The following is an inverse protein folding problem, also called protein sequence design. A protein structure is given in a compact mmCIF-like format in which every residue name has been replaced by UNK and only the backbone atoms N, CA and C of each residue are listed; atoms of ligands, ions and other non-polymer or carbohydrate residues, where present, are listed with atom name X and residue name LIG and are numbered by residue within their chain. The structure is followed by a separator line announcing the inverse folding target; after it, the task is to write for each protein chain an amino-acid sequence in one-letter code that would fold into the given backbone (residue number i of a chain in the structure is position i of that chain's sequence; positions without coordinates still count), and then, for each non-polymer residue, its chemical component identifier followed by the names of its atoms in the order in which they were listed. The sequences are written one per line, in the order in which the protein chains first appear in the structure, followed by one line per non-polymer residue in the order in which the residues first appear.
data_IF_252107085241
#
_entry.id   IF_252107085241
#
_cell.length_a   1.000
_cell.length_b   1.000
_cell.length_c   1.000
_cell.angle_alpha   90.00
_cell.angle_beta   90.00
_cell.angle_gamma   90.00
#
_symmetry.space_group_name_H-M   'P 1'
#
loop_
_entity.id
_entity.type
_entity.pdbx_description
1 polymer ?
#
# COMPACT_ATOMS: atom_id res chain seq x y z
N UNK A 1 -1.62 16.85 8.35
CA UNK A 1 -1.83 16.16 6.69
C UNK A 1 -3.10 15.21 7.01
N UNK A 2 -3.50 14.50 5.47
CA UNK A 2 -4.65 13.35 5.30
C UNK A 2 -4.17 12.30 4.53
N UNK A 3 -3.91 11.01 4.76
CA UNK A 3 -2.82 9.88 4.07
C UNK A 3 -4.29 8.94 3.53
N UNK A 4 -4.05 8.73 2.58
CA UNK A 4 -5.53 7.45 2.29
C UNK A 4 -4.84 5.77 3.13
N UNK A 5 -5.56 4.92 3.23
CA UNK A 5 -5.26 3.67 3.16
C UNK A 5 -6.41 3.01 2.59
N UNK A 6 -5.49 2.02 1.82
CA UNK A 6 -6.01 0.87 1.09
C UNK A 6 -5.34 -0.39 1.62
N UNK A 7 -6.46 -1.36 1.11
CA UNK A 7 -5.81 -2.83 0.99
C UNK A 7 -6.53 -3.68 0.91
N UNK A 8 -6.76 -5.26 0.62
CA UNK A 8 -7.08 -6.20 0.05
C UNK A 8 -8.10 -5.65 -1.53
N UNK A 9 -7.38 -4.99 -2.51
CA UNK A 9 -7.62 -4.67 -3.74
C UNK A 9 -7.79 -5.50 -4.63
N UNK A 10 -7.11 -7.41 -4.39
CA UNK A 10 -7.58 -8.11 -5.10
C UNK A 10 -7.96 -8.23 -6.98
N UNK A 11 -6.58 -7.01 -7.27
CA UNK A 11 -6.84 -6.77 -8.92
C UNK A 11 -8.38 -6.22 -9.14
N UNK A 12 -9.27 -5.80 -8.07
CA UNK A 12 -10.27 -5.07 -8.41
C UNK A 12 -9.98 -3.82 -8.90
N UNK A 13 -9.35 -3.37 -10.15
CA UNK A 13 -9.43 -1.66 -10.75
C UNK A 13 -9.91 -0.74 -10.69
N UNK A 14 -11.85 -1.21 -10.71
CA UNK A 14 -12.55 -0.61 -10.98
C UNK A 14 -12.84 0.17 -9.45
N UNK A 15 -12.68 -0.43 -8.84
CA UNK A 15 -13.25 -0.25 -7.06
C UNK A 15 -11.16 0.28 -6.64
N UNK A 16 -10.53 0.48 -7.07
CA UNK A 16 -9.48 1.11 -6.17
C UNK A 16 -9.28 2.17 -7.60
N UNK A 17 -9.43 2.10 -9.31
CA UNK A 17 -9.77 3.56 -9.11
C UNK A 17 -10.43 4.95 -9.21
N UNK A 18 -11.91 4.03 -8.39
CA UNK A 18 -13.10 5.40 -7.88
C UNK A 18 -12.19 5.62 -6.42
N UNK A 19 -11.55 4.83 -5.46
CA UNK A 19 -11.02 5.17 -4.16
C UNK A 19 -9.43 6.00 -4.70
N UNK A 20 -9.01 6.19 -5.34
CA UNK A 20 -7.52 7.04 -5.70
C UNK A 20 -8.54 8.00 -5.88
N UNK A 21 -9.56 8.24 -6.87
CA UNK A 21 -10.10 9.34 -7.56
C UNK A 21 -10.49 10.03 -6.54
N UNK A 22 -11.07 9.81 -5.96
CA UNK A 22 -12.09 10.09 -4.27
C UNK A 22 -10.83 10.79 -3.58
N UNK A 23 -9.41 9.92 -3.42
CA UNK A 23 -8.36 10.52 -2.73
C UNK A 23 -7.86 11.82 -3.22
N UNK A 24 -8.10 12.04 -4.69
CA UNK A 24 -7.31 13.07 -5.46
C UNK A 24 -7.87 14.20 -5.20
N UNK A 25 -9.45 13.96 -5.22
CA UNK A 25 -10.25 15.48 -5.09
C UNK A 25 -10.14 15.72 -3.69
N UNK A 26 -10.18 15.04 -2.47
CA UNK A 26 -9.57 15.47 -1.03
C UNK A 26 -8.28 16.12 -0.71
N UNK A 27 -7.31 16.28 -2.27
CA UNK A 27 -6.04 17.17 -2.01
C UNK A 27 -5.56 16.01 -1.13
N UNK A 28 -5.24 14.36 -1.42
CA UNK A 28 -4.70 13.32 -0.50
C UNK A 28 -3.57 13.04 -1.45
N UNK A 29 -2.15 12.78 -1.45
CA UNK A 29 -1.16 12.83 -2.29
C UNK A 29 -0.44 11.50 -1.45
N UNK A 30 -0.28 11.17 -1.01
CA UNK A 30 -0.03 9.83 -0.18
C UNK A 30 -0.96 8.90 0.47
N UNK A 31 -0.51 7.40 -0.18
CA UNK A 31 -1.45 6.51 0.49
C UNK A 31 -0.64 5.25 0.75
N UNK A 32 -0.46 4.58 1.69
CA UNK A 32 -0.31 3.02 2.20
C UNK A 32 -1.62 2.36 1.77
N UNK A 33 -0.83 1.17 1.05
CA UNK A 33 -1.57 -0.14 0.57
C UNK A 33 -1.24 -1.35 1.38
N UNK A 34 -2.15 -1.67 2.08
CA UNK A 34 -2.05 -2.78 3.31
C UNK A 34 -1.63 -3.89 2.79
N UNK A 35 -1.49 -4.52 1.56
CA UNK A 35 -1.18 -5.77 0.62
C UNK A 35 -2.48 -6.09 -0.03
N UNK A 36 -1.97 -7.50 -0.42
CA UNK A 36 -3.30 -8.39 -1.09
C UNK A 36 -3.44 -7.46 -2.53
N UNK A 37 -2.90 -7.15 -3.35
CA UNK A 37 -2.85 -5.88 -4.50
C UNK A 37 -3.25 -6.98 -5.57
N UNK A 38 -2.84 -8.23 -5.56
CA UNK A 38 -2.69 -9.34 -6.50
C UNK A 38 -1.78 -9.17 -7.76
N UNK A 39 -2.02 -7.87 -8.69
CA UNK A 39 -1.53 -7.61 -9.98
C UNK A 39 -0.83 -6.24 -9.97
N UNK A 40 0.42 -6.30 -11.16
CA UNK A 40 1.37 -4.94 -11.63
C UNK A 40 0.36 -3.98 -12.29
N UNK A 41 -0.86 -4.57 -12.88
CA UNK A 41 -1.79 -3.17 -13.59
C UNK A 41 -2.51 -2.52 -12.66
N UNK A 42 -3.30 -3.29 -11.41
CA UNK A 42 -3.34 -2.64 -10.54
C UNK A 42 -2.54 -1.41 -9.72
N UNK A 43 -0.99 -1.95 -9.41
CA UNK A 43 0.02 -1.27 -8.94
C UNK A 43 -0.11 0.32 -9.50
N UNK A 44 -0.26 -0.35 -11.21
CA UNK A 44 0.22 1.11 -11.97
C UNK A 44 -0.86 2.15 -11.58
N UNK A 45 -2.73 2.00 -11.59
CA UNK A 45 -3.07 2.86 -11.22
C UNK A 45 -2.70 3.79 -9.96
N UNK A 46 -1.97 3.62 -9.23
CA UNK A 46 -1.61 4.56 -8.14
C UNK A 46 -0.45 5.64 -8.63
N UNK A 47 0.00 5.47 -9.97
CA UNK A 47 0.87 6.16 -10.51
C UNK A 47 0.59 7.93 -10.01
N UNK A 48 0.96 8.80 -9.92
CA UNK A 48 0.97 9.87 -8.89
C UNK A 48 0.97 10.06 -7.83
N UNK A 49 0.66 9.10 -7.16
CA UNK A 49 0.48 9.51 -5.75
C UNK A 49 1.67 9.66 -5.32
N UNK A 50 2.12 9.36 -3.91
CA UNK A 50 3.37 8.48 -3.03
C UNK A 50 2.83 8.35 -2.70
N UNK A 51 3.03 6.55 -3.03
CA UNK A 51 2.89 5.33 -2.28
C UNK A 51 3.68 4.31 -1.95
N UNK A 52 2.86 4.13 -0.98
CA UNK A 52 4.46 3.09 0.21
C UNK A 52 2.86 1.50 0.09
N UNK A 53 3.61 0.57 -0.61
CA UNK A 53 2.67 -0.92 -0.15
C UNK A 53 4.01 -1.72 0.79
N UNK A 54 2.91 -2.64 1.26
CA UNK A 54 3.76 -3.65 1.58
C UNK A 54 3.10 -4.98 1.23
N UNK A 55 3.71 -6.58 1.17
CA UNK A 55 3.03 -7.49 0.61
C UNK A 55 1.98 -8.30 1.42
N UNK A 56 0.97 -8.71 1.03
CA UNK A 56 0.01 -9.46 1.86
C UNK A 56 -0.22 -10.33 1.17
N UNK A 57 -0.84 -12.12 1.61
CA UNK A 57 -0.81 -13.11 1.80
C UNK A 57 -0.66 -13.84 0.26
N UNK A 58 -1.64 -12.90 -0.52
CA UNK A 58 -2.59 -13.32 -1.78
C UNK A 58 -1.37 -12.84 -2.38
N UNK A 59 -0.27 -11.83 -3.05
CA UNK A 59 0.39 -11.38 -3.73
C UNK A 59 1.25 -12.55 -4.02
N UNK A 60 1.32 -13.22 -4.90
CA UNK A 60 2.31 -14.20 -5.54
C UNK A 60 3.41 -14.10 -6.10
N UNK A 61 2.99 -13.23 -7.49
CA UNK A 61 4.57 -12.93 -8.47
C UNK A 61 4.73 -11.53 -7.47
N UNK A 62 5.52 -11.72 -6.12
CA UNK A 62 6.45 -10.67 -5.89
C UNK A 62 7.29 -9.71 -6.64
N UNK A 63 7.79 -10.57 -7.78
CA UNK A 63 9.10 -10.12 -8.49
C UNK A 63 8.19 -8.82 -9.41
N UNK A 64 7.13 -9.43 -10.30
CA UNK A 64 6.62 -8.97 -11.48
C UNK A 64 6.02 -7.07 -10.30
N UNK A 65 5.47 -7.79 -9.34
CA UNK A 65 5.03 -6.62 -8.40
C UNK A 65 6.11 -5.89 -7.84
N UNK A 66 7.20 -5.82 -7.23
CA UNK A 66 8.29 -5.21 -7.58
C UNK A 66 8.71 -3.99 -8.37
N UNK A 67 8.55 -4.79 -9.40
CA UNK A 67 9.00 -3.81 -10.76
C UNK A 67 8.04 -3.29 -11.26
N UNK A 68 6.45 -3.32 -10.94
CA UNK A 68 5.55 -2.53 -10.82
C UNK A 68 5.57 -1.05 -10.30
N UNK A 69 5.64 -1.73 -8.80
CA UNK A 69 6.10 -0.92 -7.89
C UNK A 69 7.34 0.41 -8.11
N UNK A 70 8.15 -0.10 -8.82
CA UNK A 70 9.48 0.61 -8.98
C UNK A 70 8.91 1.39 -10.21
N UNK A 71 8.38 1.11 -11.26
CA UNK A 71 8.51 1.60 -12.53
C UNK A 71 7.13 3.15 -11.99
N UNK A 72 6.39 3.12 -10.92
CA UNK A 72 5.65 4.57 -10.49
C UNK A 72 6.37 4.80 -9.32
N UNK A 73 7.13 4.74 -9.19
CA UNK A 73 8.37 5.16 -8.19
C UNK A 73 7.31 5.33 -6.32
N UNK A 74 7.36 3.94 -6.68
CA UNK A 74 6.37 3.99 -5.37
C UNK A 74 7.60 3.23 -4.07
N UNK A 75 7.67 3.11 -2.95
CA UNK A 75 8.58 2.47 -2.22
C UNK A 75 7.53 1.14 -1.27
N UNK A 76 7.96 0.03 -1.64
CA UNK A 76 7.82 -1.27 -0.94
C UNK A 76 8.67 -1.75 0.11
N UNK A 77 7.44 -1.75 0.99
CA UNK A 77 8.59 -2.35 2.50
C UNK A 77 8.35 -3.80 2.99
N UNK A 78 8.10 -4.05 2.06
CA UNK A 78 7.96 -5.79 2.12
C UNK A 78 6.89 -6.48 2.75
N UNK A 79 6.89 -6.96 3.93
CA UNK A 79 6.03 -7.49 4.67
C UNK A 79 5.51 -6.48 5.95
N UNK A 80 6.38 -5.40 6.32
CA UNK A 80 5.86 -4.49 7.40
C UNK A 80 7.28 -3.13 6.86
N UNK A 81 5.77 -2.10 7.19
CA UNK A 81 6.51 -0.66 6.53
C UNK A 81 6.25 0.06 7.50
N UNK A 82 7.09 0.99 7.86
CA UNK A 82 7.59 1.95 8.96
C UNK A 82 7.75 3.33 8.28
N UNK A 83 6.84 3.87 8.85
CA UNK A 83 7.66 5.67 8.13
C UNK A 83 7.22 6.72 8.68
N UNK A 84 7.55 7.89 8.89
CA UNK A 84 7.64 8.95 9.82
C UNK A 84 7.28 9.83 8.91
N UNK A 85 5.61 10.91 8.89
CA UNK A 85 5.32 11.69 8.32
C UNK A 85 4.78 13.03 9.14
N UNK A 86 5.07 14.26 9.09
CA UNK A 86 5.15 15.37 9.71
C UNK A 86 5.46 15.03 11.30
N UNK A 87 6.75 14.42 11.56
CA UNK A 87 6.84 14.10 12.94
C UNK A 87 6.11 12.85 14.04
N UNK A 88 4.95 12.14 12.41
CA UNK A 88 4.36 10.95 13.31
C UNK A 88 5.06 9.69 12.92
N UNK A 89 5.45 9.19 13.38
CA UNK A 89 5.39 7.54 13.02
C UNK A 89 4.13 6.87 13.29
N UNK A 90 4.26 6.20 12.25
CA UNK A 90 3.33 4.97 11.54
C UNK A 90 4.05 3.89 11.70
N UNK A 91 3.66 2.61 11.84
CA UNK A 91 3.54 1.20 11.46
C UNK A 91 2.54 0.57 10.61
N UNK A 92 2.77 -0.02 9.92
CA UNK A 92 1.66 -0.81 8.64
C UNK A 92 2.40 -2.00 7.96
N UNK A 93 1.12 -3.06 8.08
CA UNK A 93 1.10 -4.55 7.88
C UNK A 93 0.19 -5.00 6.94
N UNK A 94 0.56 -6.51 6.59
CA UNK A 94 -1.27 -6.54 6.31
C UNK A 94 -1.98 -7.63 7.27
N UNK A 95 -1.69 -8.09 8.17
CA UNK A 95 -2.07 -8.78 9.12
C UNK A 95 -2.71 -10.52 9.07
N UNK A 96 -1.53 -10.54 8.11
CA UNK A 96 -1.96 -12.12 7.89
C UNK A 96 -0.63 -12.81 8.80
N UNK A 97 -0.01 -11.67 9.38
CA UNK A 97 0.88 -12.68 9.97
C UNK A 97 0.85 -12.09 12.23
N UNK A 98 -0.33 -13.55 12.74
CA UNK A 98 -0.55 -13.23 13.77
C UNK A 98 0.69 -12.48 15.05
N UNK A 99 1.53 -13.41 15.18
CA UNK A 99 2.99 -12.78 15.58
C UNK A 99 3.35 -11.65 15.45
N UNK A 100 3.91 -11.01 14.35
CA UNK A 100 4.34 -9.98 13.70
C UNK A 100 3.35 -8.75 14.06
N UNK A 101 1.84 -9.15 13.69
CA UNK A 101 1.01 -7.88 14.30
C UNK A 101 0.93 -7.80 16.05
N UNK A 102 0.74 -8.83 16.94
CA UNK A 102 1.22 -8.60 18.37
C UNK A 102 2.32 -8.08 18.33
N UNK A 103 3.59 -7.91 17.90
CA UNK A 103 5.09 -7.27 18.48
C UNK A 103 4.36 -5.55 18.17
N UNK A 104 3.71 -5.69 16.91
CA UNK A 104 3.71 -4.13 16.20
C UNK A 104 2.53 -3.10 17.24
N UNK A 105 1.27 -3.96 17.77
CA UNK A 105 0.68 -3.54 18.81
C UNK A 105 1.59 -3.56 20.21
N UNK A 106 2.39 -4.01 20.68
CA UNK A 106 3.12 -3.30 21.47
C UNK A 106 4.40 -2.38 21.73
N UNK A 107 4.75 -1.49 20.31
CA UNK A 107 5.94 -1.19 20.18
C UNK A 107 5.65 0.56 20.57
#
# INVERSE_FOLDING_TARGET
MRIGIVSDTHGNRRTVLHALTELRQRGITTVLHCGDIDDPETVALFRGFTTHFVFGNCDNDKEALRAAMADINATLHDLFGSIELEGVKLAFMHGDDKALMRDVERS
#
